data_IF_530877762720
#
_entry.id   IF_530877762720
#
_cell.length_a   1.000
_cell.length_b   1.000
_cell.length_c   1.000
_cell.angle_alpha   90.00
_cell.angle_beta   90.00
_cell.angle_gamma   90.00
#
_symmetry.space_group_name_H-M   'P 1'
#
loop_
_entity.id
_entity.type
_entity.pdbx_description
1 polymer ?
#
# COMPACT_ATOMS: atom_id res chain seq x y z
N UNK A 1 -9.12 -2.52 10.14
CA UNK A 1 -7.73 -3.10 9.35
C UNK A 1 -6.97 -2.05 8.47
N UNK A 2 -7.71 -1.19 7.27
CA UNK A 2 -7.41 -0.25 7.16
C UNK A 2 -7.45 1.15 7.57
N UNK A 3 -6.50 2.13 7.85
CA UNK A 3 -6.50 3.49 8.48
C UNK A 3 -7.71 4.13 8.21
N UNK A 4 -8.03 5.17 9.56
CA UNK A 4 -9.02 6.09 8.72
C UNK A 4 -8.86 6.80 7.44
N UNK A 5 -9.93 6.30 6.80
CA UNK A 5 -9.57 6.53 5.27
C UNK A 5 -11.80 7.51 4.84
N UNK A 6 -10.87 8.32 3.95
CA UNK A 6 -12.20 8.71 3.04
C UNK A 6 -12.17 9.15 1.40
N UNK A 7 -12.98 8.59 0.89
CA UNK A 7 -12.83 8.47 -0.70
C UNK A 7 -13.94 9.94 -1.09
N UNK A 8 -13.23 10.82 -1.56
CA UNK A 8 -14.37 11.98 -1.84
C UNK A 8 -13.41 12.73 -3.01
N UNK A 9 -14.75 13.68 -3.64
CA UNK A 9 -14.05 14.45 -4.27
C UNK A 9 -14.75 15.94 -3.52
N UNK A 10 -15.10 15.89 -2.26
CA UNK A 10 -15.71 17.17 -1.70
C UNK A 10 -14.66 17.88 -1.23
N UNK A 11 -14.31 18.68 -1.43
CA UNK A 11 -12.59 20.20 -0.82
C UNK A 11 -13.48 19.83 0.68
N UNK A 12 -14.63 19.95 1.47
CA UNK A 12 -15.18 20.06 2.68
C UNK A 12 -14.97 19.22 3.32
N UNK A 13 -15.62 17.84 3.03
CA UNK A 13 -15.25 16.56 3.17
C UNK A 13 -13.37 16.39 3.45
N UNK A 14 -12.79 16.90 2.49
CA UNK A 14 -11.66 16.30 3.18
C UNK A 14 -11.04 17.59 4.07
N UNK A 15 -11.04 18.75 4.13
CA UNK A 15 -11.13 19.69 5.19
C UNK A 15 -11.34 19.23 6.67
N UNK A 16 -12.54 18.46 6.42
CA UNK A 16 -13.18 17.84 8.39
C UNK A 16 -12.77 16.93 8.75
N UNK A 17 -11.50 15.69 7.66
CA UNK A 17 -10.83 14.87 7.87
C UNK A 17 -9.47 15.18 8.21
N UNK A 18 -9.14 16.68 7.77
CA UNK A 18 -7.45 16.83 8.20
C UNK A 18 -8.06 17.57 9.57
N UNK A 19 -8.79 18.25 9.82
CA UNK A 19 -9.61 18.89 10.73
C UNK A 19 -9.84 17.64 12.15
N UNK A 20 -10.23 17.03 11.78
CA UNK A 20 -10.84 15.37 12.87
C UNK A 20 -9.04 14.92 13.08
N UNK A 21 -8.25 14.74 12.39
CA UNK A 21 -6.94 13.50 12.25
C UNK A 21 -5.26 14.32 12.43
N UNK A 22 -5.78 15.56 11.81
CA UNK A 22 -4.89 16.61 12.37
C UNK A 22 -3.45 16.43 11.03
N UNK A 23 -3.25 15.11 10.71
CA UNK A 23 -1.98 14.80 10.06
C UNK A 23 -2.07 13.64 8.92
N UNK A 24 -2.11 13.62 7.66
CA UNK A 24 -2.86 12.95 7.06
C UNK A 24 -2.56 12.88 5.53
N UNK A 25 -2.33 11.51 4.57
CA UNK A 25 -2.03 11.62 3.33
C UNK A 25 -2.99 12.20 2.44
N UNK A 26 -2.81 12.69 1.46
CA UNK A 26 -3.50 12.96 0.17
C UNK A 26 -3.19 12.08 -0.61
N UNK A 27 -3.94 11.63 -1.76
CA UNK A 27 -3.18 10.52 -2.60
C UNK A 27 -4.96 10.17 -3.84
N UNK A 28 -4.21 10.82 -5.36
CA UNK A 28 -5.28 10.37 -6.25
C UNK A 28 -5.52 8.83 -6.41
N UNK A 29 -6.74 8.35 -6.16
CA UNK A 29 -7.54 7.10 -6.65
C UNK A 29 -6.30 6.18 -7.23
N UNK A 30 -6.16 6.86 -8.40
CA UNK A 30 -5.12 5.65 -9.35
C UNK A 30 -4.09 6.37 -9.49
N UNK A 31 -2.83 5.95 -9.47
CA UNK A 31 -1.72 5.82 -9.47
C UNK A 31 -0.81 4.45 -9.06
N UNK A 32 0.55 4.73 -9.02
CA UNK A 32 1.48 3.70 -8.44
C UNK A 32 2.76 4.61 -8.09
N UNK A 33 3.59 3.65 -6.99
CA UNK A 33 4.37 3.85 -6.59
C UNK A 33 4.92 5.64 -5.88
N UNK A 34 3.72 5.59 -5.09
CA UNK A 34 3.51 7.10 -4.29
C UNK A 34 3.99 8.23 -5.49
N UNK A 35 3.30 8.06 -6.22
CA UNK A 35 3.06 9.27 -7.56
C UNK A 35 1.94 10.30 -6.94
N UNK A 36 2.09 11.39 -6.99
CA UNK A 36 0.95 12.24 -6.31
C UNK A 36 0.44 12.11 -4.53
N UNK A 37 1.28 11.60 -4.08
CA UNK A 37 1.23 11.14 -2.27
C UNK A 37 1.76 12.02 -1.34
N UNK A 38 0.70 13.11 -0.76
CA UNK A 38 1.28 14.12 0.04
C UNK A 38 1.21 13.70 1.58
N UNK A 39 1.97 14.12 2.45
CA UNK A 39 1.63 14.50 3.73
C UNK A 39 1.19 15.59 3.96
N UNK A 40 -0.14 15.81 4.81
CA UNK A 40 -0.47 17.38 4.95
C UNK A 40 -0.24 17.22 6.74
N UNK A 41 0.52 17.69 7.46
CA UNK A 41 0.58 17.79 8.78
C UNK A 41 -0.35 19.23 9.05
N UNK A 42 -0.80 19.36 10.44
CA UNK A 42 -1.37 19.97 11.26
C UNK A 42 -1.42 21.68 10.26
N UNK A 43 -0.31 22.21 10.42
CA UNK A 43 0.38 23.35 9.62
C UNK A 43 0.53 23.27 8.65
N UNK A 44 0.52 22.18 7.04
CA UNK A 44 0.34 22.59 5.89
C UNK A 44 -1.07 23.56 5.52
N UNK A 45 -0.71 24.04 4.50
CA UNK A 45 -1.13 25.74 4.09
C UNK A 45 -1.61 24.76 2.63
N UNK A 46 -1.37 24.35 1.89
CA UNK A 46 -1.66 23.23 0.94
C UNK A 46 -2.42 22.99 0.11
N UNK A 47 -2.92 22.37 1.13
CA UNK A 47 -3.99 21.42 0.79
C UNK A 47 -5.39 22.11 -0.36
N UNK A 48 -6.06 23.42 -0.51
CA UNK A 48 -6.88 23.90 -1.31
C UNK A 48 -5.92 24.05 -2.70
N UNK A 49 -4.54 24.05 -2.84
CA UNK A 49 -4.17 23.57 -4.06
C UNK A 49 -4.06 22.68 -4.71
N UNK A 50 -3.31 21.96 -3.54
CA UNK A 50 -3.34 20.09 -4.11
C UNK A 50 -4.81 20.34 -4.54
N UNK A 51 -5.49 20.25 -4.13
CA UNK A 51 -7.19 20.11 -4.12
C UNK A 51 -7.10 20.48 -5.53
N UNK A 52 -6.94 21.29 -6.21
CA UNK A 52 -7.28 22.42 -7.67
C UNK A 52 -6.50 21.49 -8.40
N UNK A 53 -5.59 21.27 -8.41
CA UNK A 53 -4.11 20.56 -8.86
C UNK A 53 -4.01 18.83 -8.97
N UNK A 54 -5.30 18.07 -8.46
CA UNK A 54 -6.01 17.27 -8.64
C UNK A 54 -7.12 16.72 -9.38
N UNK A 55 -8.09 17.74 -9.15
CA UNK A 55 -9.15 18.07 -9.53
C UNK A 55 -8.93 19.00 -10.85
N UNK A 56 -7.85 19.26 -11.23
CA UNK A 56 -7.80 19.88 -12.35
C UNK A 56 -7.36 18.74 -13.65
N UNK A 57 -6.56 17.97 -13.46
CA UNK A 57 -6.03 16.56 -14.02
C UNK A 57 -6.85 15.45 -14.15
N UNK A 58 -7.91 15.50 -12.96
CA UNK A 58 -8.50 13.98 -12.88
C UNK A 58 -9.92 14.19 -12.53
N UNK A 59 -10.88 13.59 -13.02
CA UNK A 59 -12.34 13.10 -12.35
C UNK A 59 -12.43 12.35 -11.63
N UNK A 60 -11.63 11.51 -10.94
CA UNK A 60 -11.51 11.15 -10.15
C UNK A 60 -11.67 11.18 -8.36
N UNK A 61 -12.12 10.74 -7.84
CA UNK A 61 -11.95 11.39 -6.33
C UNK A 61 -10.41 11.26 -5.61
N UNK A 62 -9.91 12.06 -4.96
CA UNK A 62 -9.09 11.58 -3.85
C UNK A 62 -9.30 10.79 -2.84
N UNK A 63 -7.84 10.11 -2.12
CA UNK A 63 -8.07 8.74 -1.15
C UNK A 63 -7.85 9.97 -0.08
N UNK A 64 -7.93 9.93 1.29
CA UNK A 64 -7.42 10.26 2.12
C UNK A 64 -7.13 9.85 3.89
N UNK A 65 -6.06 9.29 4.05
CA UNK A 65 -5.88 8.66 5.04
C UNK A 65 -5.44 9.14 6.44
N UNK A 66 -5.64 8.67 7.20
CA UNK A 66 -4.52 9.27 8.43
C UNK A 66 -3.06 8.96 8.37
N UNK A 67 -2.49 9.77 8.51
CA UNK A 67 -0.91 9.44 8.22
C UNK A 67 -0.79 8.67 9.24
N UNK A 68 0.35 7.96 9.23
CA UNK A 68 0.72 6.61 10.30
C UNK A 68 2.23 6.92 10.63
N UNK A 69 2.77 6.89 11.73
CA UNK A 69 4.29 7.51 12.20
C UNK A 69 4.99 6.23 11.74
N UNK A 70 4.33 5.13 12.06
CA UNK A 70 5.19 3.53 11.77
C UNK A 70 5.45 3.44 11.11
N UNK A 71 5.35 4.54 10.07
CA UNK A 71 6.34 4.46 8.51
C UNK A 71 7.56 4.46 8.17
N UNK A 72 8.11 5.03 9.63
CA UNK A 72 9.21 5.87 9.58
C UNK A 72 10.09 4.26 9.67
N UNK A 73 9.41 3.74 10.60
CA UNK A 73 9.84 1.85 10.76
C UNK A 73 10.10 0.90 9.02
N UNK A 74 9.22 1.58 8.14
CA UNK A 74 9.13 1.03 7.01
C UNK A 74 7.23 0.80 6.79
N UNK A 75 7.24 0.33 5.37
CA UNK A 75 6.19 0.09 4.62
C UNK A 75 6.16 -1.59 4.43
N UNK A 76 5.88 -2.82 4.58
CA UNK A 76 5.73 -3.95 4.40
C UNK A 76 4.88 -4.37 2.86
N UNK A 77 5.55 -4.48 2.63
CA UNK A 77 5.19 -5.50 0.84
C UNK A 77 5.27 -7.07 1.45
N UNK A 78 3.49 -7.54 1.58
CA UNK A 78 3.54 -8.26 1.60
C UNK A 78 3.08 -9.52 0.38
N UNK A 79 3.25 -10.33 -0.05
CA UNK A 79 3.12 -11.16 -1.33
C UNK A 79 1.92 -12.66 -1.05
N UNK A 80 0.66 -12.27 -1.72
CA UNK A 80 0.43 -13.23 -1.40
C UNK A 80 0.17 -14.11 -2.86
N UNK A 81 -0.01 -15.75 -2.85
CA UNK A 81 -0.56 -16.37 -4.19
C UNK A 81 -1.68 -17.00 -3.62
N UNK A 82 -2.56 -16.77 -4.50
CA UNK A 82 -3.69 -17.80 -4.63
C UNK A 82 -4.76 -17.52 -2.96
N UNK A 83 -4.34 -15.91 -2.80
CA UNK A 83 -4.83 -15.71 -1.35
C UNK A 83 -3.92 -16.30 -0.22
N UNK A 84 -3.08 -16.93 0.06
CA UNK A 84 -2.08 -17.40 0.98
C UNK A 84 -1.03 -16.47 0.59
N UNK A 85 -0.32 -16.02 1.91
CA UNK A 85 0.78 -15.56 2.29
C UNK A 85 2.23 -16.20 1.78
N UNK A 86 3.16 -15.78 0.77
CA UNK A 86 4.12 -16.80 0.68
C UNK A 86 5.21 -16.05 1.70
N UNK A 87 5.48 -14.52 1.79
CA UNK A 87 6.74 -13.61 2.46
C UNK A 87 5.93 -12.28 2.26
N UNK A 88 7.17 -11.33 3.22
CA UNK A 88 7.28 -10.04 2.46
C UNK A 88 8.71 -9.24 2.48
N UNK A 89 8.56 -8.45 2.36
CA UNK A 89 9.99 -7.33 2.19
C UNK A 89 9.42 -6.00 3.31
N UNK A 90 10.40 -5.05 4.08
CA UNK A 90 9.96 -4.29 4.53
C UNK A 90 10.52 -3.35 3.51
N UNK A 91 9.83 -1.91 3.49
CA UNK A 91 10.59 -1.15 2.12
C UNK A 91 10.94 0.28 3.31
N UNK A 92 12.19 0.48 3.92
CA UNK A 92 12.44 1.69 4.80
C UNK A 92 12.38 3.23 3.70
N UNK A 93 12.14 3.99 4.30
CA UNK A 93 11.72 5.60 3.45
C UNK A 93 12.90 5.84 4.18
N UNK A 94 14.00 6.84 2.41
CA UNK A 94 14.74 7.64 3.12
C UNK A 94 14.83 8.17 3.98
N UNK A 95 15.64 8.99 4.40
CA UNK A 95 16.01 10.39 5.02
C UNK A 95 14.88 11.40 5.04
N UNK A 96 14.42 11.84 5.36
CA UNK A 96 13.40 13.24 4.89
C UNK A 96 12.41 12.50 3.94
N UNK A 97 11.97 11.29 3.69
CA UNK A 97 11.13 11.15 2.37
C UNK A 97 10.19 10.18 3.40
N UNK A 98 8.73 11.08 2.94
CA UNK A 98 7.87 9.69 3.48
C UNK A 98 7.26 8.74 2.35
N UNK A 99 7.71 8.48 1.65
CA UNK A 99 7.75 7.35 0.50
C UNK A 99 7.83 6.28 1.03
N UNK A 100 7.97 5.09 1.14
CA UNK A 100 9.12 3.86 1.19
C UNK A 100 8.97 3.18 -0.08
N UNK A 101 8.68 3.47 -1.21
CA UNK A 101 8.56 2.86 -2.45
C UNK A 101 10.43 2.97 -2.67
N UNK A 102 10.14 1.52 -3.54
CA UNK A 102 11.66 1.06 -3.78
C UNK A 102 12.63 2.44 -4.87
N UNK A 103 11.74 2.38 -5.94
CA UNK A 103 11.53 3.07 -6.75
C UNK A 103 12.02 4.94 -6.52
N UNK A 104 11.32 5.38 -5.66
CA UNK A 104 12.09 6.64 -4.95
C UNK A 104 13.41 6.36 -3.73
N UNK A 105 13.96 5.60 -4.28
CA UNK A 105 14.95 5.07 -3.32
C UNK A 105 14.44 4.44 -1.73
N UNK A 106 13.39 3.82 -1.72
CA UNK A 106 12.99 3.35 -0.25
C UNK A 106 14.20 1.98 -0.38
N UNK A 107 14.62 1.89 0.99
CA UNK A 107 15.70 -0.01 1.00
C UNK A 107 14.82 -0.96 1.31
N UNK A 108 15.11 -1.53 0.41
CA UNK A 108 14.17 -2.87 0.82
C UNK A 108 15.04 -3.71 1.99
N UNK A 109 14.70 -4.55 2.90
CA UNK A 109 15.19 -5.02 3.98
C UNK A 109 13.90 -6.08 4.52
N UNK A 110 14.97 -7.54 4.94
CA UNK A 110 14.55 -8.73 5.30
C UNK A 110 13.39 -8.27 6.28
N UNK A 111 12.17 -9.11 6.59
CA UNK A 111 11.26 -8.77 7.59
C UNK A 111 10.71 -10.28 7.49
N UNK A 112 9.97 -10.76 8.59
CA UNK A 112 8.89 -12.04 9.01
C UNK A 112 7.37 -11.59 8.69
N UNK A 113 7.08 -12.41 8.73
CA UNK A 113 5.74 -11.47 9.02
C UNK A 113 4.82 -12.10 10.27
N UNK A 114 4.41 -11.01 10.77
CA UNK A 114 3.52 -10.60 12.07
C UNK A 114 2.45 -11.38 12.22
N UNK A 115 1.85 -11.85 13.28
CA UNK A 115 0.58 -12.05 13.69
C UNK A 115 -0.65 -11.59 13.38
N UNK A 116 -0.16 -10.38 12.80
CA UNK A 116 -1.15 -9.16 12.48
C UNK A 116 -1.22 -9.19 10.58
N UNK A 117 0.30 -9.77 10.32
CA UNK A 117 -0.28 -9.44 8.63
C UNK A 117 -0.68 -10.52 8.58
N UNK A 118 -0.55 -12.16 8.91
CA UNK A 118 -1.25 -13.28 8.62
C UNK A 118 -2.66 -13.15 9.31
N UNK A 119 -3.22 -12.32 9.95
CA UNK A 119 -4.30 -12.03 10.04
C UNK A 119 -5.15 -10.98 8.97
N UNK A 120 -4.42 -10.20 8.66
CA UNK A 120 -4.93 -9.49 7.72
C UNK A 120 -5.17 -10.46 6.19
N UNK A 121 -4.12 -11.26 6.05
CA UNK A 121 -4.11 -11.82 4.34
C UNK A 121 -5.19 -12.93 4.76
N UNK A 122 -5.18 -13.47 6.09
CA UNK A 122 -6.49 -15.21 6.46
C UNK A 122 -8.06 -13.94 6.15
N UNK A 123 -7.81 -12.90 6.26
CA UNK A 123 -8.94 -12.10 6.09
C UNK A 123 -9.43 -11.85 4.49
N UNK A 124 -8.38 -11.45 3.59
CA UNK A 124 -8.57 -10.73 2.50
C UNK A 124 -8.35 -12.06 1.49
N UNK A 125 -7.52 -13.19 1.92
CA UNK A 125 -7.19 -14.27 0.52
C UNK A 125 -8.29 -14.70 0.74
N UNK A 126 -9.24 -15.50 0.55
CA UNK A 126 -10.21 -16.11 0.35
C UNK A 126 -11.36 -15.29 -0.91
N UNK A 127 -11.55 -13.58 -0.61
CA UNK A 127 -11.78 -12.87 -1.99
C UNK A 127 -10.77 -12.65 -2.89
N UNK A 128 -9.80 -12.46 -2.81
CA UNK A 128 -8.78 -12.24 -3.71
C UNK A 128 -8.59 -13.85 -4.83
N UNK A 129 -8.78 -14.92 -4.05
CA UNK A 129 -8.94 -16.03 -4.54
C UNK A 129 -10.12 -16.07 -5.42
N UNK A 130 -11.04 -16.44 -4.86
CA UNK A 130 -12.75 -16.26 -5.52
C UNK A 130 -12.66 -15.19 -6.39
N UNK A 131 -12.48 -14.00 -6.34
CA UNK A 131 -11.92 -12.63 -7.89
C UNK A 131 -10.55 -13.46 -9.03
N UNK A 132 -10.55 -14.46 -8.46
CA UNK A 132 -9.06 -14.73 -9.66
C UNK A 132 -7.60 -13.77 -9.72
N UNK A 133 -7.30 -13.38 -8.02
CA UNK A 133 -6.58 -12.73 -8.04
C UNK A 133 -5.17 -13.55 -7.79
N UNK A 134 -4.55 -13.98 -9.03
CA UNK A 134 -3.67 -15.15 -8.28
C UNK A 134 -2.77 -14.47 -7.79
N UNK A 135 -2.00 -13.28 -8.49
CA UNK A 135 -0.61 -12.80 -7.61
C UNK A 135 -1.18 -11.51 -6.96
N UNK A 136 -0.89 -10.65 -5.67
CA UNK A 136 -1.09 -9.65 -4.88
C UNK A 136 -0.20 -9.21 -4.11
N UNK A 137 -0.41 -7.75 -4.07
CA UNK A 137 0.52 -7.48 -3.17
C UNK A 137 0.14 -6.75 -2.20
N UNK A 138 0.36 -6.99 -0.92
CA UNK A 138 -0.67 -5.76 -0.20
C UNK A 138 0.53 -5.09 0.57
N UNK A 139 0.25 -3.47 0.59
CA UNK A 139 0.44 -2.82 1.42
C UNK A 139 0.22 -2.30 3.48
N UNK A 140 1.35 -2.33 4.11
CA UNK A 140 0.92 -2.57 5.19
C UNK A 140 2.20 -2.24 6.60
N UNK A 141 1.38 -0.84 6.72
CA UNK A 141 2.52 0.11 8.11
C UNK A 141 1.76 -0.21 8.89
N UNK A 142 2.31 -0.35 9.99
CA UNK A 142 2.35 -1.18 11.44
C UNK A 142 1.73 -1.72 11.37
N UNK A 143 0.21 -2.14 11.71
CA UNK A 143 -0.37 -2.73 11.78
C UNK A 143 -1.99 -2.71 10.97
N UNK A 144 -1.84 -1.62 10.31
CA UNK A 144 -2.88 -1.08 9.20
C UNK A 144 -2.68 -1.81 7.56
N UNK A 145 -3.78 -2.33 6.80
CA UNK A 145 -2.99 -2.79 5.54
C UNK A 145 -3.47 -0.97 4.79
N UNK A 146 -3.01 -0.68 4.12
CA UNK A 146 -2.66 0.85 3.09
C UNK A 146 -2.88 0.35 2.22
N UNK A 147 -2.90 -0.45 1.29
CA UNK A 147 -2.87 -0.66 -0.16
C UNK A 147 -3.45 -2.03 -0.73
N UNK A 148 -3.96 -2.62 -1.75
CA UNK A 148 -4.10 -3.82 -2.48
C UNK A 148 -3.22 -3.36 -3.87
N UNK A 149 -2.45 -4.22 -4.27
CA UNK A 149 -1.83 -4.21 -5.61
C UNK A 149 -2.08 -5.61 -6.62
N UNK A 150 -2.74 -5.31 -7.18
CA UNK A 150 -3.41 -6.71 -8.18
C UNK A 150 -3.16 -6.32 -9.24
N UNK A 151 -2.44 -5.62 -9.97
CA UNK A 151 -2.17 -5.63 -11.27
C UNK A 151 -0.54 -6.09 -11.94
N UNK A 152 0.55 -5.29 -11.29
CA UNK A 152 1.85 -5.66 -11.24
C UNK A 152 2.52 -5.42 -10.44
N UNK A 153 2.17 -5.97 -8.98
CA UNK A 153 3.27 -5.67 -7.88
C UNK A 153 4.33 -6.68 -7.76
N UNK A 154 4.76 -5.65 -7.42
CA UNK A 154 6.97 -6.07 -7.20
C UNK A 154 7.31 -6.58 -6.05
N UNK A 155 8.34 -6.89 -5.64
CA UNK A 155 9.35 -7.17 -4.61
C UNK A 155 9.39 -8.68 -4.32
N UNK A 156 9.09 -9.63 -5.35
CA UNK A 156 9.65 -11.33 -5.38
C UNK A 156 11.10 -11.43 -5.77
N UNK A 157 11.80 -10.28 -6.29
CA UNK A 157 13.24 -10.73 -6.45
C UNK A 157 13.84 -10.36 -4.64
N UNK A 158 13.40 -9.60 -4.34
CA UNK A 158 14.12 -8.94 -3.12
C UNK A 158 13.83 -10.05 -2.06
N UNK A 159 12.25 -10.65 -2.19
CA UNK A 159 11.67 -11.49 -1.45
C UNK A 159 12.21 -13.23 -1.33
N UNK A 160 12.67 -13.35 -2.79
CA UNK A 160 13.88 -14.73 -3.27
C UNK A 160 14.77 -14.29 -2.56
N UNK A 161 16.00 -13.60 -3.03
CA UNK A 161 17.10 -13.40 -2.46
C UNK A 161 17.33 -13.33 -0.73
N UNK A 162 16.49 -12.78 -0.24
CA UNK A 162 16.63 -12.36 1.38
C UNK A 162 15.93 -14.48 2.09
N UNK A 163 14.80 -14.83 1.10
CA UNK A 163 14.24 -15.97 1.80
C UNK A 163 14.73 -17.23 1.16
N UNK A 164 15.49 -17.38 0.25
CA UNK A 164 16.13 -18.54 -0.77
C UNK A 164 14.99 -19.14 -1.00
N UNK A 165 13.66 -18.32 -1.45
CA UNK A 165 12.80 -19.14 -1.92
C UNK A 165 12.44 -19.41 -2.96
N UNK A 166 11.51 -19.80 -4.27
CA UNK A 166 11.33 -19.35 -5.81
C UNK A 166 9.94 -19.14 -5.86
N UNK A 167 9.48 -18.27 -5.87
CA UNK A 167 8.18 -17.29 -6.02
C UNK A 167 7.69 -17.09 -7.39
N UNK A 168 8.31 -16.84 -8.19
CA UNK A 168 7.95 -17.44 -9.91
C UNK A 168 7.48 -18.65 -9.84
N UNK A 169 7.92 -19.76 -9.73
CA UNK A 169 7.81 -21.20 -9.82
C UNK A 169 6.28 -21.53 -9.11
N UNK A 170 6.28 -20.81 -7.38
CA UNK A 170 4.85 -20.65 -6.91
C UNK A 170 3.91 -20.31 -7.62
N UNK A 171 3.72 -19.36 -8.50
CA UNK A 171 3.02 -18.36 -9.27
C UNK A 171 2.60 -19.58 -10.43
N UNK A 172 3.67 -20.09 -10.90
CA UNK A 172 3.61 -20.57 -12.24
C UNK A 172 2.77 -22.06 -11.96
N UNK A 173 2.94 -22.83 -10.73
CA UNK A 173 2.35 -24.23 -9.95
C UNK A 173 0.67 -23.80 -9.88
N UNK A 174 0.52 -22.82 -9.52
CA UNK A 174 -0.96 -22.44 -8.99
C UNK A 174 -1.59 -21.84 -10.47
N UNK A 175 -1.06 -21.22 -10.95
CA UNK A 175 -1.17 -20.79 -12.87
C UNK A 175 -2.13 -22.08 -13.14
N UNK A 176 -0.95 -23.07 -13.57
CA UNK A 176 -1.33 -25.04 -13.83
C UNK A 176 -2.45 -25.69 -13.35
N UNK A 177 -2.30 -25.42 -12.01
CA UNK A 177 -3.03 -25.91 -11.41
C UNK A 177 -4.78 -25.74 -11.56
N UNK A 178 -4.85 -24.31 -11.77
CA UNK A 178 -6.15 -23.81 -12.10
C UNK A 178 -6.83 -23.63 -13.47
N UNK A 179 -5.35 -24.43 -14.33
CA UNK A 179 -6.25 -24.54 -15.95
C UNK A 179 -6.11 -26.04 -16.06
N UNK A 180 -6.13 -27.29 -14.99
CA UNK A 180 -5.84 -28.58 -14.94
C UNK A 180 -7.58 -28.94 -14.75
#
# INVERSE_FOLDING_TARGET
>A
MTPPTTVTRDLQTIREFKERHKDIILKPLYGNGGAGVFRLDANDRNLSSLYELFTGFSREPLIVQKYLPDVTAGDKRVILIDGEPVGAINRVPAKGEVRSNMHVGGRPEKIELSERDREICDRIGPTLRDHGQVFVGIDVIGTWLTEINVTSPTGIQELERFDGINVAEKIWKTIEAKLA
#
